data_IF_091703203860
#
_entry.id   IF_091703203860
#
_cell.length_a   1.000
_cell.length_b   1.000
_cell.length_c   1.000
_cell.angle_alpha   90.00
_cell.angle_beta   90.00
_cell.angle_gamma   90.00
#
_symmetry.space_group_name_H-M   'P 1'
#
loop_
_entity.id
_entity.type
_entity.pdbx_description
1 polymer ?
#
# COMPACT_ATOMS: atom_id res chain seq x y z
N UNK A 1 -9.06 3.71 -14.74
CA UNK A 1 -8.03 2.81 -15.21
C UNK A 1 -8.11 2.56 -13.68
N UNK A 2 -8.28 1.24 -13.24
CA UNK A 2 -8.31 0.64 -12.08
C UNK A 2 -6.90 0.95 -11.65
N UNK A 3 -6.28 1.14 -10.26
CA UNK A 3 -5.51 1.62 -9.59
C UNK A 3 -5.23 0.63 -8.00
N UNK A 4 -4.08 0.51 -7.33
CA UNK A 4 -3.77 0.08 -6.02
C UNK A 4 -3.48 1.08 -5.49
N UNK A 5 -3.61 1.27 -3.96
CA UNK A 5 -3.47 1.73 -2.89
C UNK A 5 -2.45 1.38 -2.39
N UNK A 6 -0.96 1.26 -1.69
CA UNK A 6 0.02 0.13 -1.25
C UNK A 6 0.65 1.09 0.02
N UNK A 7 0.32 -0.16 1.14
CA UNK A 7 0.99 0.43 2.55
C UNK A 7 2.03 -1.02 2.50
N UNK A 8 3.12 -0.74 2.20
CA UNK A 8 4.10 -1.40 2.47
C UNK A 8 5.85 -0.85 2.78
N UNK A 9 6.83 -1.21 3.44
CA UNK A 9 7.54 -0.99 3.86
C UNK A 9 8.36 -0.68 2.29
N UNK A 10 9.38 0.67 2.37
CA UNK A 10 10.11 0.65 1.43
C UNK A 10 11.44 0.56 1.14
N UNK A 11 12.23 0.26 -0.07
CA UNK A 11 13.40 0.60 -0.42
C UNK A 11 13.98 1.34 -0.08
N UNK A 12 14.91 1.76 -0.12
CA UNK A 12 15.48 3.12 -0.46
C UNK A 12 14.97 4.17 -2.00
N UNK A 13 14.68 3.38 -2.99
CA UNK A 13 14.97 3.87 -4.21
C UNK A 13 13.36 4.12 -4.15
N UNK A 14 12.61 3.17 -3.24
CA UNK A 14 10.69 3.75 -3.16
C UNK A 14 10.78 4.96 -2.66
N UNK A 15 11.84 5.00 -1.61
CA UNK A 15 11.68 6.13 -0.77
C UNK A 15 11.60 7.45 -1.60
N UNK A 16 12.94 7.92 -2.50
CA UNK A 16 13.08 8.50 -3.40
C UNK A 16 12.09 8.79 -4.66
N UNK A 17 11.55 7.91 -4.77
CA UNK A 17 10.63 7.49 -6.18
C UNK A 17 9.21 6.93 -5.75
N UNK A 18 8.24 7.68 -5.44
CA UNK A 18 6.96 7.26 -5.37
C UNK A 18 6.10 6.84 -6.50
N UNK A 19 6.50 7.19 -7.77
CA UNK A 19 5.89 6.97 -8.63
C UNK A 19 6.47 5.35 -9.26
N UNK A 20 5.47 4.49 -9.76
CA UNK A 20 5.32 3.47 -10.28
C UNK A 20 4.68 3.91 -11.31
N UNK A 21 5.32 4.22 -12.59
CA UNK A 21 4.74 5.06 -13.19
C UNK A 21 3.66 3.49 -14.08
N UNK A 22 4.14 2.48 -14.39
CA UNK A 22 3.88 1.44 -15.25
C UNK A 22 2.65 0.69 -14.73
N UNK A 23 2.46 0.41 -12.98
CA UNK A 23 1.91 -0.55 -12.62
C UNK A 23 0.62 -0.03 -12.07
N UNK A 24 0.19 1.34 -11.88
CA UNK A 24 -1.52 1.98 -11.63
C UNK A 24 -0.77 1.69 -10.07
N UNK A 25 0.19 2.00 -9.61
CA UNK A 25 0.37 2.05 -8.07
C UNK A 25 0.89 3.12 -7.49
N UNK A 26 -0.30 3.26 -6.12
CA UNK A 26 0.08 4.75 -5.52
C UNK A 26 0.43 4.48 -3.99
N UNK A 27 1.59 5.49 -3.80
CA UNK A 27 2.39 4.51 -2.42
C UNK A 27 1.28 5.52 -0.89
N UNK A 28 1.03 4.92 0.41
CA UNK A 28 -0.10 5.61 1.09
C UNK A 28 1.53 6.28 1.66
N UNK A 29 0.92 7.47 2.23
CA UNK A 29 1.39 8.26 3.17
C UNK A 29 2.26 7.93 4.50
N UNK A 30 3.10 8.00 5.01
CA UNK A 30 3.09 7.85 6.17
C UNK A 30 3.45 8.97 7.03
N UNK A 31 3.19 9.71 8.17
CA UNK A 31 2.83 8.29 9.10
C UNK A 31 1.22 8.24 8.61
N UNK A 32 0.48 6.97 9.45
CA UNK A 32 -1.26 7.01 8.78
C UNK A 32 -2.07 6.66 9.69
N UNK A 33 -2.53 7.58 10.24
CA UNK A 33 -3.67 6.97 11.33
C UNK A 33 -4.41 4.99 11.66
N UNK A 34 -4.03 4.53 12.15
CA UNK A 34 -4.71 3.28 12.61
C UNK A 34 -5.76 3.55 14.20
N UNK A 35 -7.16 3.61 14.27
CA UNK A 35 -7.76 4.08 15.29
C UNK A 35 -6.85 4.98 15.91
N UNK A 36 -6.33 5.13 17.20
CA UNK A 36 -6.08 6.07 17.95
C UNK A 36 -4.37 6.42 18.17
N UNK A 37 -3.75 5.70 16.69
CA UNK A 37 -2.29 5.61 17.09
C UNK A 37 -2.17 6.07 15.83
N UNK A 38 -0.89 6.64 15.53
CA UNK A 38 0.40 6.80 13.88
C UNK A 38 0.93 5.61 14.29
N UNK A 39 0.43 4.75 12.93
CA UNK A 39 1.84 4.05 12.42
C UNK A 39 2.62 4.77 11.67
N UNK A 40 3.93 3.84 11.39
CA UNK A 40 4.94 4.68 10.52
C UNK A 40 5.58 3.43 9.76
N UNK A 41 5.60 3.61 8.00
CA UNK A 41 6.28 2.41 6.94
C UNK A 41 7.49 2.05 7.64
N UNK A 42 8.45 2.64 8.59
CA UNK A 42 9.51 1.71 9.07
C UNK A 42 9.23 0.92 10.20
N UNK A 43 8.17 0.98 10.72
CA UNK A 43 7.85 0.58 11.97
C UNK A 43 6.88 -0.59 11.84
N UNK A 44 6.09 -0.49 11.26
CA UNK A 44 4.79 -1.43 10.62
C UNK A 44 5.58 -2.61 9.41
N UNK A 45 5.22 -3.90 9.67
CA UNK A 45 6.06 -4.75 9.37
C UNK A 45 4.78 -5.60 8.36
N UNK A 46 3.64 -4.88 8.29
CA UNK A 46 2.41 -5.36 7.47
C UNK A 46 2.56 -4.69 6.21
N UNK A 47 2.08 -5.53 5.22
CA UNK A 47 2.05 -4.94 3.75
C UNK A 47 0.77 -5.41 3.09
N UNK A 48 -0.13 -4.33 2.80
CA UNK A 48 -1.16 -4.54 2.27
C UNK A 48 -1.63 -3.70 1.55
N UNK A 49 -2.55 -3.80 0.31
CA UNK A 49 -2.95 -3.06 -0.73
C UNK A 49 -5.02 -2.91 -0.72
N UNK A 50 -5.52 -1.21 -1.34
CA UNK A 50 -6.70 -1.31 -1.44
C UNK A 50 -6.88 -1.53 -2.99
N UNK A 51 -7.91 -1.85 -3.00
CA UNK A 51 -8.23 -1.65 -4.49
C UNK A 51 -8.72 0.11 -5.10
N UNK A 52 -8.94 0.69 -6.32
CA UNK A 52 -9.11 2.02 -6.49
C UNK A 52 -9.50 2.11 -7.82
N UNK A 53 -10.93 2.04 -8.14
CA UNK A 53 -12.29 1.79 -7.57
C UNK A 53 -12.33 -0.07 -6.65
N UNK A 54 -13.13 -0.05 -6.39
CA UNK A 54 -12.99 -0.97 -5.78
C UNK A 54 -13.57 -1.33 -4.64
N UNK A 55 -13.88 -2.49 -3.84
CA UNK A 55 -14.08 -3.08 -2.35
C UNK A 55 -12.86 -4.12 -2.13
N UNK A 56 -11.98 -3.78 -2.71
CA UNK A 56 -10.99 -5.41 -2.42
C UNK A 56 -9.58 -4.68 -1.36
N UNK A 57 -9.54 -5.35 -0.28
CA UNK A 57 -8.84 -5.65 0.84
C UNK A 57 -7.63 -6.84 0.53
N UNK A 58 -5.90 -6.35 0.42
CA UNK A 58 -5.30 -7.71 0.31
C UNK A 58 -4.13 -7.40 1.05
N UNK A 59 -3.98 -8.77 1.57
CA UNK A 59 -2.81 -8.96 2.38
C UNK A 59 -1.59 -9.48 1.97
N UNK A 60 -0.38 -9.13 2.09
CA UNK A 60 0.86 -9.10 1.23
C UNK A 60 1.84 -9.54 1.95
N UNK A 61 2.52 -10.84 2.24
CA UNK A 61 3.32 -11.08 2.90
C UNK A 61 4.79 -10.69 2.60
N UNK A 62 4.86 -9.99 1.21
CA UNK A 62 6.18 -9.58 0.75
C UNK A 62 6.09 -8.22 1.21
N UNK A 63 7.06 -7.07 1.06
CA UNK A 63 6.99 -6.10 0.69
C UNK A 63 7.11 -5.59 -0.74
N UNK A 64 6.06 -4.39 -0.72
CA UNK A 64 6.49 -3.76 -2.58
C UNK A 64 7.62 -3.00 -2.38
N UNK A 65 8.63 -3.97 -3.25
CA UNK A 65 10.06 -3.09 -3.81
C UNK A 65 9.90 -2.97 -5.20
N UNK A 66 10.96 -1.83 -5.77
CA UNK A 66 11.30 -1.44 -7.05
C UNK A 66 12.26 -2.62 -7.18
N UNK A 67 13.18 -3.04 -6.51
CA UNK A 67 13.95 -4.46 -6.59
C UNK A 67 13.18 -5.54 -6.07
N UNK A 68 12.74 -6.34 -6.33
CA UNK A 68 12.58 -7.66 -6.23
C UNK A 68 13.43 -8.78 -6.24
N UNK A 69 13.47 -10.09 -5.08
CA UNK A 69 14.04 -11.05 -5.57
C UNK A 69 13.04 -11.89 -5.99
N UNK A 70 13.90 -12.93 -6.80
CA UNK A 70 13.02 -13.81 -7.82
C UNK A 70 12.42 -14.94 -6.31
N UNK A 71 11.59 -14.91 -5.66
CA UNK A 71 11.45 -15.96 -4.88
C UNK A 71 9.70 -15.73 -4.54
N UNK A 72 8.83 -16.84 -3.79
CA UNK A 72 7.90 -17.12 -3.70
C UNK A 72 7.14 -16.09 -2.68
N UNK A 73 5.95 -15.15 -3.49
CA UNK A 73 4.94 -14.63 -2.76
C UNK A 73 3.55 -14.65 -2.04
N UNK A 74 2.72 -14.36 -1.44
CA UNK A 74 1.65 -14.84 -1.53
C UNK A 74 0.63 -13.73 -1.09
N UNK A 75 -0.19 -13.58 -1.85
CA UNK A 75 -1.68 -12.36 -1.10
C UNK A 75 -2.84 -13.08 -0.74
N UNK A 76 -3.04 -12.48 0.47
CA UNK A 76 -5.19 -12.82 0.33
C UNK A 76 -5.77 -11.38 0.47
N UNK A 77 -6.99 -11.74 -0.74
CA UNK A 77 -7.71 -11.13 -0.65
C UNK A 77 -8.98 -11.15 -0.45
N UNK A 78 -9.73 -9.79 0.13
CA UNK A 78 -11.01 -9.91 0.98
C UNK A 78 -12.01 -8.95 -0.08
N UNK A 79 -12.80 -9.48 -0.55
CA UNK A 79 -13.85 -8.53 -1.40
C UNK A 79 -15.33 -8.24 -0.03
N UNK A 80 -14.74 -7.38 0.72
CA UNK A 80 -15.88 -6.97 1.55
C UNK A 80 -15.93 -5.35 2.00
N UNK A 81 -17.17 -4.71 1.69
CA UNK A 81 -16.94 -3.57 1.91
C UNK A 81 -16.81 -2.73 2.74
N UNK A 82 -17.31 -3.41 4.07
CA UNK A 82 -17.16 -2.57 5.18
C UNK A 82 -15.42 -2.81 5.55
N UNK A 83 -14.24 -4.01 5.60
CA UNK A 83 -12.81 -4.10 5.70
C UNK A 83 -12.65 -3.36 4.41
N UNK A 84 -13.14 -3.14 3.05
CA UNK A 84 -12.35 -2.06 2.58
C UNK A 84 -12.29 -0.39 2.54
N UNK A 85 -13.79 -0.39 3.00
CA UNK A 85 -14.08 1.22 3.65
C UNK A 85 -13.05 1.88 5.04
N UNK A 86 -12.43 0.41 5.44
CA UNK A 86 -11.92 1.10 6.76
C UNK A 86 -10.52 1.32 6.48
N UNK A 87 -9.62 0.50 5.37
CA UNK A 87 -8.20 1.06 4.94
C UNK A 87 -8.35 1.77 3.73
N UNK A 88 -9.31 1.98 2.93
CA UNK A 88 -9.60 2.93 2.23
C UNK A 88 -9.56 3.98 2.53
N UNK A 89 -10.24 3.98 4.14
CA UNK A 89 -9.99 5.62 4.46
C UNK A 89 -8.58 5.93 5.01
N UNK A 90 -7.93 5.04 5.69
CA UNK A 90 -6.29 4.84 5.58
C UNK A 90 -5.56 5.59 5.01
N UNK A 91 -5.55 4.68 3.66
CA UNK A 91 -5.30 4.74 2.04
C UNK A 91 -5.56 5.81 1.85
N UNK A 92 -6.30 6.92 1.97
CA UNK A 92 -7.06 8.16 1.30
C UNK A 92 -5.27 8.97 1.32
N UNK A 93 -4.68 8.94 2.11
CA UNK A 93 -3.53 9.99 2.16
C UNK A 93 -2.15 9.00 1.04
N UNK A 94 -2.38 9.46 -0.14
CA UNK A 94 -0.96 9.37 -0.82
C UNK A 94 -0.08 10.00 -1.08
N UNK A 95 1.35 9.51 -1.08
CA UNK A 95 2.42 10.48 -1.12
C UNK A 95 2.23 11.42 -2.38
N UNK A 96 2.59 12.50 -2.10
CA UNK A 96 2.91 13.63 -2.97
C UNK A 96 3.96 13.39 -3.96
N UNK A 97 4.38 13.01 -5.03
CA UNK A 97 4.21 12.72 -5.97
C UNK A 97 5.44 13.87 -7.16
N UNK A 98 6.25 14.29 -6.83
CA UNK A 98 6.25 15.11 -8.09
C UNK A 98 6.33 15.06 -9.42
N UNK A 99 5.59 15.66 -10.04
CA UNK A 99 5.25 15.66 -11.71
C UNK A 99 6.18 15.28 -12.74
#
# INVERSE_FOLDING_TARGET
KKTIKVWSRRDNKLKGDCRVVERNIRLIKSPAPVSDHNTNLDADLTNWAVSDPGNIFCLIDRPYAKNQTVQSAMAVCIDQADIFARFNDIAAQVEDCPQ
#
